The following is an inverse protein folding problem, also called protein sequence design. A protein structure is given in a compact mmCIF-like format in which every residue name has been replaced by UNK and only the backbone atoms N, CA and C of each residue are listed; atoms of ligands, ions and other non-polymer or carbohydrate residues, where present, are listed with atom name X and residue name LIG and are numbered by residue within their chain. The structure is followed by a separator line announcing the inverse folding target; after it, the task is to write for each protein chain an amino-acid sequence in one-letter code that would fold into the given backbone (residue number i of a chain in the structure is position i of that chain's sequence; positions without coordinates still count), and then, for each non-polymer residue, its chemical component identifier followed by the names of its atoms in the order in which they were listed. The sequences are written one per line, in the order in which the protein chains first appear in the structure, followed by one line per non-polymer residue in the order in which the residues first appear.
data_IF_389745355523
#
_entry.id   IF_389745355523
#
_cell.length_a   1.000
_cell.length_b   1.000
_cell.length_c   1.000
_cell.angle_alpha   90.00
_cell.angle_beta   90.00
_cell.angle_gamma   90.00
#
_symmetry.space_group_name_H-M   'P 1'
#
loop_
_entity.id
_entity.type
_entity.pdbx_description
1 polymer ?
#
# COMPACT_ATOMS: atom_id res chain seq x y z
N UNK A 1 13.09 4.68 11.24
CA UNK A 1 13.36 3.39 11.29
C UNK A 1 13.05 3.02 9.36
N UNK A 2 13.67 2.46 8.77
CA UNK A 2 13.45 2.24 6.73
C UNK A 2 12.45 1.42 6.93
N UNK A 3 11.64 1.24 5.98
CA UNK A 3 10.83 0.48 5.38
C UNK A 3 12.13 -0.48 4.39
N UNK A 4 11.51 -1.90 4.10
CA UNK A 4 11.95 -2.58 2.91
C UNK A 4 12.36 -2.05 1.56
N UNK A 5 13.39 -1.35 1.46
CA UNK A 5 13.75 -0.63 0.32
C UNK A 5 13.55 -1.69 -1.15
N UNK A 6 13.72 -3.13 -0.49
CA UNK A 6 14.10 -3.81 -1.93
C UNK A 6 12.40 -4.25 -2.25
N UNK A 7 11.47 -4.23 -1.38
CA UNK A 7 9.83 -3.92 -1.63
C UNK A 7 9.64 -2.79 -2.00
N UNK A 8 9.70 -2.10 -1.39
CA UNK A 8 9.04 -0.60 -2.08
C UNK A 8 9.66 -0.45 -4.05
N UNK A 9 11.28 -1.05 -4.33
CA UNK A 9 11.42 -1.26 -5.21
C UNK A 9 10.55 -2.00 -6.12
N UNK A 10 10.26 -3.12 -5.72
CA UNK A 10 9.66 -4.29 -6.50
C UNK A 10 8.06 -3.60 -6.95
N UNK A 11 7.65 -2.90 -6.00
CA UNK A 11 6.32 -2.11 -5.88
C UNK A 11 6.23 -1.15 -7.39
N UNK A 12 7.57 -0.15 -7.19
CA UNK A 12 7.83 1.02 -8.14
C UNK A 12 8.12 0.05 -9.61
N UNK A 13 8.83 -0.50 -9.28
CA UNK A 13 8.59 -1.27 -11.07
C UNK A 13 7.59 -2.12 -11.43
N UNK A 14 6.30 -2.48 -10.32
CA UNK A 14 5.31 -3.16 -10.63
C UNK A 14 4.10 -1.67 -11.24
N UNK A 15 4.24 -0.36 -10.32
CA UNK A 15 3.34 0.68 -10.91
C UNK A 15 4.08 1.47 -12.03
N UNK A 16 5.19 1.61 -12.30
CA UNK A 16 6.00 2.47 -12.53
C UNK A 16 5.39 2.83 -14.52
N UNK A 17 4.84 1.47 -14.68
CA UNK A 17 3.65 1.45 -15.94
C UNK A 17 2.64 2.14 -15.86
N UNK A 18 1.87 2.85 -14.52
CA UNK A 18 0.86 3.45 -14.49
C UNK A 18 1.05 4.82 -14.50
N UNK A 19 0.05 5.71 -15.28
CA UNK A 19 0.21 7.30 -15.75
C UNK A 19 -0.29 7.52 -14.26
N UNK A 20 0.07 8.61 -13.58
CA UNK A 20 0.30 9.24 -12.95
C UNK A 20 0.31 8.68 -11.43
N UNK A 21 1.65 7.78 -11.78
CA UNK A 21 1.95 7.21 -10.13
C UNK A 21 2.83 8.70 -9.87
N UNK A 22 2.98 8.38 -8.44
CA UNK A 22 3.32 9.36 -7.76
C UNK A 22 3.90 8.92 -6.33
N UNK A 23 5.09 8.95 -5.88
CA UNK A 23 5.95 8.74 -4.98
C UNK A 23 5.79 9.08 -3.59
N UNK A 24 5.58 8.80 -2.45
CA UNK A 24 5.32 10.05 -1.51
C UNK A 24 5.61 8.94 -0.21
N UNK A 25 6.84 9.98 0.76
CA UNK A 25 7.23 9.26 1.68
C UNK A 25 5.92 9.35 2.87
N UNK A 26 5.33 8.02 3.31
CA UNK A 26 3.71 8.85 4.55
C UNK A 26 4.33 7.60 5.06
N UNK A 27 3.67 7.26 6.59
CA UNK A 27 3.46 6.78 8.10
C UNK A 27 4.85 5.83 7.84
N UNK A 28 5.49 6.60 8.02
CA UNK A 28 6.79 5.68 8.28
C UNK A 28 7.66 4.92 7.05
N UNK A 29 7.10 4.83 5.72
CA UNK A 29 7.18 4.02 4.77
C UNK A 29 7.16 4.61 3.89
N UNK A 30 6.87 4.53 2.42
CA UNK A 30 6.87 4.57 0.80
C UNK A 30 5.09 4.21 0.50
N UNK A 31 4.55 5.27 -0.12
CA UNK A 31 3.33 4.70 -0.69
C UNK A 31 3.45 5.89 -2.21
N UNK A 32 2.74 4.97 -2.70
CA UNK A 32 2.36 4.66 -4.37
C UNK A 32 0.68 5.31 -4.49
N UNK A 33 1.15 6.39 -4.99
CA UNK A 33 -0.72 7.29 -5.62
C UNK A 33 -0.62 6.94 -6.91
N UNK A 34 -1.84 6.40 -7.21
CA UNK A 34 -1.90 6.62 -8.97
C UNK A 34 -3.20 7.36 -8.90
N UNK A 35 -3.13 8.64 -9.60
CA UNK A 35 -3.92 10.07 -10.03
C UNK A 35 -4.56 10.09 -7.82
N UNK A 36 -3.57 10.84 -7.43
CA UNK A 36 -3.21 11.36 -5.93
C UNK A 36 -4.13 10.59 -5.06
N UNK A 37 -4.51 9.00 -5.65
CA UNK A 37 -5.22 7.83 -4.91
C UNK A 37 -3.89 7.39 -4.20
N UNK A 38 -4.08 6.83 -3.16
CA UNK A 38 -3.01 5.65 -2.81
C UNK A 38 -3.73 4.66 -2.89
N UNK A 39 -2.77 3.78 -3.97
CA UNK A 39 -2.92 2.72 -4.51
C UNK A 39 -2.48 1.25 -3.89
N UNK A 40 -1.09 1.47 -3.06
CA UNK A 40 -0.99 0.70 -2.50
C UNK A 40 0.54 1.59 -1.92
N UNK A 41 1.14 0.75 -0.85
CA UNK A 41 2.29 1.25 -0.15
C UNK A 41 3.30 -0.11 0.93
N UNK A 42 4.80 0.65 0.79
CA UNK A 42 5.01 -0.49 2.00
C UNK A 42 5.60 0.35 3.52
N UNK A 43 5.34 -0.09 4.56
CA UNK A 43 5.16 0.38 5.75
C UNK A 43 6.13 -0.53 6.69
N UNK A 44 7.14 -0.48 6.77
CA UNK A 44 8.09 -1.52 7.45
C UNK A 44 8.36 -2.86 6.84
N UNK A 45 7.99 -3.71 7.08
CA UNK A 45 7.94 -5.14 6.50
C UNK A 45 6.59 -5.38 5.71
N UNK A 46 5.35 -4.42 6.14
CA UNK A 46 4.35 -4.82 5.48
C UNK A 46 3.62 -4.30 4.25
N UNK A 47 3.04 -4.91 3.24
CA UNK A 47 2.51 -4.43 2.32
C UNK A 47 1.40 -3.73 2.37
N UNK A 48 0.88 -2.08 2.02
CA UNK A 48 -0.59 -2.17 1.68
C UNK A 48 -1.15 -1.95 0.57
N UNK A 49 -2.40 -2.72 0.34
CA UNK A 49 -2.73 -2.55 -1.05
C UNK A 49 -4.37 -2.13 -0.68
N UNK A 50 -4.67 -1.21 -1.70
CA UNK A 50 -6.06 -1.02 -1.67
C UNK A 50 -6.87 -1.95 -2.76
N UNK A 51 -7.87 -2.18 -1.75
CA UNK A 51 -8.15 -3.68 -2.71
C UNK A 51 -10.23 -3.61 -3.38
N UNK A 52 -10.36 -2.50 -2.79
CA UNK A 52 -11.74 -1.68 -2.70
C UNK A 52 -12.72 -2.85 -1.99
N UNK A 53 -13.98 -2.41 -1.80
CA UNK A 53 -15.30 -2.72 -0.96
C UNK A 53 -15.55 -4.18 -1.71
N UNK A 54 -15.16 -4.48 -2.79
CA UNK A 54 -15.56 -5.69 -3.19
C UNK A 54 -15.03 -6.93 -2.47
N UNK A 55 -13.68 -6.69 -2.69
CA UNK A 55 -12.56 -7.59 -2.47
C UNK A 55 -12.10 -7.60 -0.86
N UNK A 56 -12.76 -6.96 -0.28
CA UNK A 56 -12.14 -6.49 1.41
C UNK A 56 -12.60 -7.21 2.37
N UNK A 57 -13.77 -8.31 2.52
CA UNK A 57 -13.44 -9.36 2.80
C UNK A 57 -12.67 -10.48 2.49
N UNK A 58 -12.82 -10.54 1.49
CA UNK A 58 -12.09 -11.85 0.56
C UNK A 58 -10.31 -11.68 1.57
N UNK A 59 -9.73 -10.63 0.91
CA UNK A 59 -8.75 -9.93 1.07
C UNK A 59 -8.39 -10.50 2.70
N UNK A 60 -9.49 -10.35 4.06
CA UNK A 60 -9.25 -9.79 5.06
C UNK A 60 -8.75 -11.59 5.46
N UNK A 61 -9.40 -12.45 4.23
CA UNK A 61 -9.59 -14.09 4.53
C UNK A 61 -8.23 -14.70 4.21
N UNK A 62 -7.44 -14.03 3.42
CA UNK A 62 -6.18 -14.25 3.04
C UNK A 62 -5.16 -14.44 4.27
N UNK A 63 -4.21 -15.79 4.38
CA UNK A 63 -3.13 -15.64 5.72
C UNK A 63 -2.25 -14.49 5.40
N UNK A 64 -1.67 -14.07 6.65
CA UNK A 64 -1.20 -12.78 6.84
C UNK A 64 -1.33 -11.70 6.20
N UNK A 65 -3.13 -11.48 6.17
CA UNK A 65 -3.67 -9.86 5.88
C UNK A 65 -4.30 -9.78 7.09
N UNK A 66 -3.87 -8.63 7.48
CA UNK A 66 -4.73 -7.75 8.55
C UNK A 66 -5.12 -6.47 7.85
N UNK A 67 -6.31 -5.71 8.71
CA UNK A 67 -6.69 -4.24 8.85
C UNK A 67 -5.82 -3.26 8.71
N UNK A 68 -5.59 -2.16 8.08
CA UNK A 68 -4.61 -1.47 7.87
C UNK A 68 -5.33 -0.10 8.93
N UNK A 69 -5.14 0.04 10.33
CA UNK A 69 -5.77 0.66 10.90
C UNK A 69 -4.23 1.96 11.38
N UNK A 70 -4.03 2.32 10.14
CA UNK A 70 -3.22 4.51 10.31
C UNK A 70 -4.02 5.47 10.02
N UNK A 71 -5.58 5.55 9.92
CA UNK A 71 -6.15 6.80 9.61
C UNK A 71 -6.83 6.88 10.97
N UNK A 72 -7.31 5.64 11.74
CA UNK A 72 -8.01 6.15 12.89
C UNK A 72 -9.99 6.45 12.84
N UNK A 73 -9.77 5.94 11.16
CA UNK A 73 -11.70 6.07 10.35
C UNK A 73 -11.65 4.59 10.69
N UNK A 74 -12.49 4.33 11.38
CA UNK A 74 -13.45 3.14 11.40
C UNK A 74 -13.94 2.90 9.68
N UNK A 75 -14.22 1.80 9.40
CA UNK A 75 -15.22 1.55 8.14
C UNK A 75 -16.59 1.46 7.81
#
# INVERSE_FOLDING_TARGET
MAHDEGAAQRVRELVSDQSGNEEKKMFGGIGFLIHDNLACGVIREDLIVRVGAKKYIDSLLQPYVELLDITGRAP
#
